data_IF_415154198364
#
_entry.id   IF_415154198364
#
_cell.length_a   1.000
_cell.length_b   1.000
_cell.length_c   1.000
_cell.angle_alpha   90.00
_cell.angle_beta   90.00
_cell.angle_gamma   90.00
#
_symmetry.space_group_name_H-M   'P 1'
#
loop_
_entity.id
_entity.type
_entity.pdbx_description
1 polymer ?
#
# COMPACT_ATOMS: atom_id res chain seq x y z
N UNK A 1 2.38 -39.39 -11.01
CA UNK A 1 0.68 -39.42 -10.90
C UNK A 1 0.75 -38.53 -12.32
N UNK A 2 0.32 -39.05 -13.11
CA UNK A 2 -0.48 -37.72 -14.69
C UNK A 2 -1.88 -37.19 -13.97
N UNK A 3 -2.39 -35.83 -13.77
CA UNK A 3 -3.34 -35.33 -13.54
C UNK A 3 -4.56 -35.73 -14.43
N UNK A 4 -5.47 -36.20 -14.40
CA UNK A 4 -6.59 -36.96 -14.89
C UNK A 4 -7.46 -35.69 -14.64
N UNK A 5 -7.77 -34.87 -16.30
CA UNK A 5 -8.77 -33.86 -16.58
C UNK A 5 -10.40 -34.27 -16.02
N UNK A 6 -10.93 -33.61 -14.69
CA UNK A 6 -12.23 -34.02 -14.07
C UNK A 6 -12.22 -34.81 -12.96
N UNK A 7 -11.10 -35.44 -12.34
CA UNK A 7 -10.56 -36.16 -11.54
C UNK A 7 -10.18 -35.11 -10.23
N UNK A 8 -11.53 -34.76 -8.97
CA UNK A 8 -10.37 -33.68 -7.96
C UNK A 8 -9.53 -34.90 -6.90
N UNK A 9 -8.40 -33.45 -7.23
CA UNK A 9 -7.29 -34.14 -6.13
C UNK A 9 -7.46 -34.73 -4.62
N UNK A 10 -8.79 -34.29 -4.04
CA UNK A 10 -9.31 -34.84 -2.85
C UNK A 10 -10.52 -35.80 -3.43
N UNK A 11 -10.16 -37.23 -2.85
CA UNK A 11 -11.17 -37.88 -3.68
C UNK A 11 -12.23 -38.10 -2.64
N UNK A 12 -12.27 -37.54 -1.24
CA UNK A 12 -12.97 -37.36 -0.12
C UNK A 12 -13.85 -35.99 0.23
N UNK A 13 -13.43 -35.19 -0.91
CA UNK A 13 -14.33 -33.84 -0.99
C UNK A 13 -13.81 -33.27 0.56
N UNK A 14 -14.86 -32.12 0.27
CA UNK A 14 -14.64 -31.40 1.61
C UNK A 14 -15.66 -32.57 2.31
N UNK A 15 -15.22 -32.27 3.52
CA UNK A 15 -16.58 -33.00 4.73
C UNK A 15 -18.14 -32.09 5.01
N UNK A 16 -18.96 -33.09 4.74
CA UNK A 16 -20.29 -32.43 4.54
C UNK A 16 -20.25 -32.41 6.25
N UNK A 17 -20.46 -30.58 6.49
CA UNK A 17 -21.38 -30.55 8.05
C UNK A 17 -22.02 -31.29 8.43
N UNK A 18 -22.44 -31.39 9.20
CA UNK A 18 -23.82 -31.73 10.42
C UNK A 18 -24.78 -30.74 9.78
N UNK A 19 -25.66 -30.79 10.19
CA UNK A 19 -26.95 -29.68 10.49
C UNK A 19 -27.28 -28.96 11.65
N UNK A 20 -26.66 -29.30 12.76
CA UNK A 20 -26.18 -28.57 14.04
C UNK A 20 -25.14 -27.51 13.81
N UNK A 21 -23.96 -28.23 12.86
CA UNK A 21 -22.77 -27.33 12.61
C UNK A 21 -23.04 -26.47 11.71
N UNK A 22 -23.99 -26.60 10.71
CA UNK A 22 -24.39 -25.80 9.80
C UNK A 22 -25.07 -24.63 10.85
N UNK A 23 -26.16 -24.99 11.36
CA UNK A 23 -26.97 -24.16 12.44
C UNK A 23 -26.28 -23.06 13.21
N UNK A 24 -25.11 -23.63 13.62
CA UNK A 24 -24.45 -22.56 14.62
C UNK A 24 -23.39 -21.86 14.00
N UNK A 25 -22.65 -22.04 12.74
CA UNK A 25 -22.15 -21.53 11.87
C UNK A 25 -22.91 -20.11 11.09
N UNK A 26 -23.96 -20.22 11.16
CA UNK A 26 -24.95 -19.59 10.48
C UNK A 26 -24.96 -18.38 11.56
N UNK A 27 -25.39 -19.11 13.16
CA UNK A 27 -25.39 -18.15 14.16
C UNK A 27 -24.64 -17.48 14.23
N UNK A 28 -23.32 -17.64 14.50
CA UNK A 28 -22.44 -16.89 14.63
C UNK A 28 -21.96 -16.36 13.70
N UNK A 29 -22.25 -16.01 11.99
CA UNK A 29 -21.72 -15.78 11.24
C UNK A 29 -23.07 -14.15 11.30
N UNK A 30 -24.40 -14.41 11.93
CA UNK A 30 -25.68 -13.60 11.97
C UNK A 30 -25.03 -12.98 13.12
N UNK A 31 -24.45 -13.35 14.34
CA UNK A 31 -23.28 -12.56 15.42
C UNK A 31 -22.11 -12.07 14.85
N UNK A 32 -21.77 -11.87 14.27
CA UNK A 32 -20.46 -11.40 13.82
C UNK A 32 -21.23 -9.93 13.18
N UNK A 33 -22.00 -10.28 12.01
CA UNK A 33 -22.36 -9.54 11.42
C UNK A 33 -23.77 -8.08 12.09
N UNK A 34 -24.14 -8.80 13.09
CA UNK A 34 -24.44 -7.58 14.05
C UNK A 34 -23.93 -7.24 14.56
N UNK A 35 -22.70 -7.27 15.21
CA UNK A 35 -21.91 -6.89 15.61
C UNK A 35 -20.82 -5.71 15.02
N UNK A 36 -20.80 -5.44 13.85
CA UNK A 36 -19.68 -5.07 13.31
C UNK A 36 -19.99 -3.95 12.82
N UNK A 37 -21.60 -3.39 12.61
CA UNK A 37 -21.83 -1.93 13.57
C UNK A 37 -21.59 -1.31 14.52
N UNK A 38 -21.98 -1.70 15.88
CA UNK A 38 -21.67 -1.06 16.67
C UNK A 38 -20.16 -1.10 16.99
N UNK A 39 -19.19 -2.22 16.41
CA UNK A 39 -17.47 -1.83 16.39
C UNK A 39 -17.33 -0.69 15.90
N UNK A 40 -17.35 -0.60 14.77
CA UNK A 40 -17.12 0.31 13.49
C UNK A 40 -17.24 1.97 14.37
N UNK A 41 -19.29 2.15 15.20
CA UNK A 41 -19.17 3.00 16.01
C UNK A 41 -18.28 3.14 17.04
N UNK A 42 -17.70 2.32 18.12
CA UNK A 42 -16.67 2.56 19.16
C UNK A 42 -15.22 2.51 18.31
N UNK A 43 -14.62 2.50 17.43
CA UNK A 43 -13.52 2.64 16.47
C UNK A 43 -13.93 4.11 16.41
N UNK A 44 -14.78 4.25 15.61
CA UNK A 44 -14.57 6.08 15.67
C UNK A 44 -14.64 7.01 17.07
N UNK A 45 -15.42 6.62 17.87
CA UNK A 45 -15.57 6.80 19.06
C UNK A 45 -13.79 7.20 19.43
N UNK A 46 -12.88 6.32 19.26
CA UNK A 46 -11.62 6.05 19.58
C UNK A 46 -10.81 6.27 18.59
N UNK A 47 -11.32 6.83 17.78
CA UNK A 47 -10.71 8.00 16.65
C UNK A 47 -10.47 9.87 17.04
N UNK A 48 -12.52 9.77 17.47
CA UNK A 48 -12.70 11.27 17.96
C UNK A 48 -11.74 11.68 19.32
N UNK A 49 -11.88 10.92 19.94
CA UNK A 49 -11.25 10.89 22.15
C UNK A 49 -9.83 11.32 21.64
N UNK A 50 -9.62 12.60 22.40
CA UNK A 50 -8.28 13.54 22.29
C UNK A 50 -6.88 12.33 22.67
N UNK A 51 -7.49 11.90 23.69
CA UNK A 51 -6.02 11.27 24.74
C UNK A 51 -6.35 9.98 24.79
N UNK A 52 -6.47 8.80 23.40
CA UNK A 52 -6.83 7.62 23.74
C UNK A 52 -5.50 6.92 22.91
N UNK A 53 -4.86 6.23 23.34
CA UNK A 53 -3.43 5.51 23.09
C UNK A 53 -3.23 5.02 21.91
N UNK A 54 -4.62 4.43 21.24
CA UNK A 54 -5.17 4.01 19.92
C UNK A 54 -5.68 4.79 18.97
N UNK A 55 -6.14 6.00 19.19
CA UNK A 55 -6.32 6.83 18.44
C UNK A 55 -6.05 7.02 16.92
N UNK A 56 -4.82 6.86 17.42
CA UNK A 56 -3.52 6.73 15.92
C UNK A 56 -4.06 5.39 15.00
N UNK A 57 -4.00 4.00 15.57
CA UNK A 57 -4.15 2.96 15.02
C UNK A 57 -6.17 2.76 14.78
N UNK A 58 -7.02 3.53 15.47
CA UNK A 58 -8.49 3.59 14.72
C UNK A 58 -8.59 4.68 13.64
N UNK A 59 -7.61 5.85 13.81
CA UNK A 59 -7.91 6.45 12.51
C UNK A 59 -7.24 5.85 11.34
N UNK A 60 -6.15 5.35 11.26
CA UNK A 60 -5.52 4.94 10.57
C UNK A 60 -6.37 3.30 9.53
N UNK A 61 -7.22 2.97 10.55
CA UNK A 61 -7.93 1.30 10.12
C UNK A 61 -9.05 2.14 8.99
N UNK A 62 -10.07 3.67 9.60
CA UNK A 62 -10.16 4.05 9.14
C UNK A 62 -10.36 4.77 7.68
N UNK A 63 -9.31 5.03 7.97
CA UNK A 63 -8.58 5.41 6.22
C UNK A 63 -8.17 4.45 5.18
N UNK A 64 -7.80 2.99 5.59
CA UNK A 64 -7.41 2.21 5.48
C UNK A 64 -8.70 1.09 4.89
N UNK A 65 -9.41 1.13 5.40
CA UNK A 65 -10.69 0.58 5.10
C UNK A 65 -11.77 1.51 4.24
N UNK A 66 -11.84 2.61 4.15
CA UNK A 66 -12.91 3.73 3.49
C UNK A 66 -12.16 3.97 2.42
N UNK A 67 -10.72 3.88 1.83
CA UNK A 67 -9.99 4.25 0.74
C UNK A 67 -9.48 3.09 0.00
N UNK A 68 -9.02 2.67 0.96
CA UNK A 68 -8.05 0.87 0.83
C UNK A 68 -6.23 1.65 0.99
N UNK A 69 -5.40 0.55 1.26
CA UNK A 69 -4.40 0.46 2.30
C UNK A 69 -3.22 1.97 1.03
N UNK A 70 -3.69 2.12 -0.49
CA UNK A 70 -2.29 2.58 -1.00
C UNK A 70 -3.38 3.66 -1.88
N UNK A 71 -4.40 4.36 -0.84
CA UNK A 71 -5.38 5.24 -2.04
C UNK A 71 -4.41 6.49 -1.66
N UNK A 72 -4.07 7.17 -3.40
CA UNK A 72 -3.07 8.48 -4.04
C UNK A 72 -4.39 9.43 -3.07
N UNK A 73 -5.36 9.60 -2.29
CA UNK A 73 -6.62 10.67 -2.42
C UNK A 73 -5.83 11.46 -1.29
N UNK A 74 -4.57 11.74 -0.91
CA UNK A 74 -3.65 12.73 -0.65
C UNK A 74 -2.40 13.23 -1.59
N UNK A 75 -2.86 12.77 -2.93
CA UNK A 75 -1.55 13.17 -4.03
C UNK A 75 -2.66 14.41 -5.04
N UNK A 76 -4.32 14.18 -5.57
CA UNK A 76 -4.58 14.58 -5.99
C UNK A 76 -4.37 16.40 -5.22
N UNK A 77 -4.59 16.84 -3.78
CA UNK A 77 -4.45 18.17 -3.83
C UNK A 77 -3.43 18.65 -3.65
N UNK A 78 -2.57 17.47 -4.09
CA UNK A 78 -0.83 18.19 -4.36
C UNK A 78 -0.51 17.81 -6.13
N UNK A 79 -1.53 18.49 -6.49
CA UNK A 79 -1.56 19.26 -8.10
C UNK A 79 -0.31 19.81 -7.88
N UNK A 80 0.52 19.99 -7.44
CA UNK A 80 2.38 20.71 -7.83
C UNK A 80 3.54 20.25 -7.10
N UNK A 81 3.89 19.82 -7.80
CA UNK A 81 5.68 19.01 -8.50
C UNK A 81 6.02 18.12 -7.32
N UNK A 82 5.68 17.04 -7.80
CA UNK A 82 6.66 16.28 -7.45
C UNK A 82 6.47 15.00 -9.35
N UNK A 83 7.55 15.87 -9.88
CA UNK A 83 7.92 14.89 -11.30
C UNK A 83 8.47 14.09 -10.83
N UNK A 84 8.52 12.93 -10.79
CA UNK A 84 9.05 11.50 -10.41
C UNK A 84 10.85 11.77 -11.05
N UNK A 85 11.35 11.86 -10.25
CA UNK A 85 13.16 12.10 -10.17
C UNK A 85 13.98 10.86 -10.95
N UNK A 86 14.01 10.91 -11.95
CA UNK A 86 14.30 9.51 -12.78
C UNK A 86 15.92 9.75 -13.20
N UNK A 87 16.58 9.56 -12.04
CA UNK A 87 17.95 9.28 -12.26
C UNK A 87 18.76 7.97 -12.86
N UNK A 88 19.07 8.72 -14.45
CA UNK A 88 19.55 7.65 -15.36
C UNK A 88 20.90 7.49 -14.94
N UNK A 89 21.59 7.16 -14.69
CA UNK A 89 23.29 6.50 -14.41
C UNK A 89 23.84 5.96 -15.38
N UNK A 90 24.42 6.63 -15.97
CA UNK A 90 24.96 6.14 -17.61
C UNK A 90 26.76 6.03 -17.33
N UNK A 91 27.43 4.71 -17.84
CA UNK A 91 28.70 4.92 -17.89
C UNK A 91 29.62 6.28 -18.59
N UNK A 92 30.60 6.41 -17.36
CA UNK A 92 31.41 7.22 -17.71
C UNK A 92 32.37 6.79 -19.02
N UNK A 93 31.86 7.43 -20.10
CA UNK A 93 33.13 6.67 -21.18
C UNK A 93 33.53 8.30 -21.61
N UNK A 94 34.70 8.67 -21.34
CA UNK A 94 35.68 9.79 -21.61
C UNK A 94 35.45 9.59 -23.46
N UNK A 95 34.83 10.73 -24.47
CA UNK A 95 35.03 11.03 -25.42
C UNK A 95 37.13 11.03 -25.76
N UNK A 96 37.89 10.51 -26.57
CA UNK A 96 39.44 10.90 -26.46
C UNK A 96 39.19 12.40 -27.48
N UNK A 97 38.77 13.55 -27.02
CA UNK A 97 38.40 14.96 -27.73
C UNK A 97 39.66 15.83 -26.54
N UNK A 98 40.94 15.49 -26.81
CA UNK A 98 41.96 16.83 -26.66
C UNK A 98 41.41 18.48 -26.33
N UNK A 99 40.90 18.37 -24.86
CA UNK A 99 40.85 19.32 -24.11
C UNK A 99 42.67 20.20 -23.81
N UNK A 100 42.74 20.87 -24.58
CA UNK A 100 43.91 21.57 -24.37
C UNK A 100 44.32 22.74 -22.60
N UNK A 101 44.60 22.11 -22.24
CA UNK A 101 44.98 22.99 -20.63
C UNK A 101 45.10 24.86 -21.25
N UNK A 102 44.73 25.41 -22.65
CA UNK A 102 44.80 27.00 -22.96
C UNK A 102 43.45 27.64 -22.77
N UNK A 103 42.28 26.55 -21.98
CA UNK A 103 41.03 27.58 -21.93
C UNK A 103 40.54 28.19 -20.25
N UNK A 104 41.85 27.56 -19.44
CA UNK A 104 41.73 28.10 -18.03
C UNK A 104 42.94 29.11 -17.75
N UNK A 105 43.66 30.16 -18.74
CA UNK A 105 44.29 31.16 -18.13
C UNK A 105 43.61 32.42 -18.92
N UNK A 106 42.25 32.55 -19.49
CA UNK A 106 41.80 33.62 -19.91
C UNK A 106 40.26 33.84 -18.85
N UNK A 107 40.25 33.33 -17.82
CA UNK A 107 39.23 33.37 -16.75
C UNK A 107 39.96 34.46 -15.60
N UNK A 108 41.18 34.95 -15.64
CA UNK A 108 41.86 35.40 -14.70
C UNK A 108 42.87 36.59 -15.35
N UNK A 109 41.44 38.24 -15.37
CA UNK A 109 42.32 39.24 -15.72
C UNK A 109 41.43 40.24 -16.42
N UNK A 110 40.34 40.62 -16.01
CA UNK A 110 39.99 42.09 -16.06
C UNK A 110 39.46 42.61 -14.95
N UNK A 111 40.32 42.83 -14.15
CA UNK A 111 39.68 44.12 -12.93
C UNK A 111 40.58 45.21 -13.43
N UNK A 112 39.78 46.29 -13.96
CA UNK A 112 39.56 47.96 -13.97
C UNK A 112 38.76 48.59 -14.64
#
# INVERSE_FOLDING_TARGET
MAFVKGQSGNPRGRPKQTEEEKAQKAEFKALLKSSTVPALKSIIRIAKDKDSKDRFNACKYILDRAYGTNTPLLLNDMENEEQQLIVKVVPYSLPDDDWSDEDWENAEGQED
#
